data_IF_917733285285
#
_entry.id   IF_917733285285
#
_cell.length_a   1.000
_cell.length_b   1.000
_cell.length_c   1.000
_cell.angle_alpha   90.00
_cell.angle_beta   90.00
_cell.angle_gamma   90.00
#
_symmetry.space_group_name_H-M   'P 1'
#
loop_
_entity.id
_entity.type
_entity.pdbx_description
1 polymer ?
#
# COMPACT_ATOMS: atom_id res chain seq x y z
N UNK A 1 0.84 51.35 26.12
CA UNK A 1 -0.50 50.77 25.01
C UNK A 1 0.75 50.39 24.13
N UNK A 2 0.26 49.00 23.59
CA UNK A 2 0.25 48.09 22.82
C UNK A 2 0.57 48.76 21.60
N UNK A 3 1.16 47.56 20.59
CA UNK A 3 1.57 46.14 21.06
C UNK A 3 1.86 45.87 19.12
N UNK A 4 2.64 44.47 18.74
CA UNK A 4 2.40 43.73 17.50
C UNK A 4 4.30 44.59 16.78
N UNK A 5 5.02 43.44 17.44
CA UNK A 5 5.70 43.00 16.49
C UNK A 5 5.52 41.44 16.08
N UNK A 6 5.31 40.99 15.28
CA UNK A 6 4.68 40.14 14.88
C UNK A 6 5.40 39.30 13.15
N UNK A 7 6.28 38.48 12.95
CA UNK A 7 6.74 37.13 13.67
C UNK A 7 7.17 36.59 12.49
N UNK A 8 8.11 37.22 11.50
CA UNK A 8 8.88 36.15 10.83
C UNK A 8 10.48 35.97 11.61
N UNK A 9 10.33 34.61 12.03
CA UNK A 9 11.82 34.20 12.74
C UNK A 9 11.13 32.55 13.11
N UNK A 10 10.27 31.83 12.56
CA UNK A 10 9.82 30.83 12.85
C UNK A 10 9.83 29.53 12.24
N UNK A 11 10.54 29.47 11.61
CA UNK A 11 11.07 28.52 9.96
C UNK A 11 12.68 28.09 10.23
N UNK A 12 13.67 29.27 10.60
CA UNK A 12 14.76 28.50 11.07
C UNK A 12 15.42 27.92 12.36
N UNK A 13 14.58 27.72 13.55
CA UNK A 13 14.86 27.28 14.84
C UNK A 13 14.11 26.17 15.01
N UNK A 14 14.19 25.18 14.03
CA UNK A 14 13.59 23.59 14.55
C UNK A 14 14.38 23.32 13.66
N UNK A 15 15.84 23.25 13.00
CA UNK A 15 16.52 22.45 12.20
C UNK A 15 17.95 21.87 12.93
N UNK A 16 18.16 22.61 14.29
CA UNK A 16 18.87 21.98 15.04
C UNK A 16 19.10 21.51 16.30
N UNK A 17 18.44 20.82 16.00
CA UNK A 17 18.63 19.18 17.41
C UNK A 17 17.93 17.97 17.55
N UNK A 18 18.89 17.52 16.49
CA UNK A 18 18.29 15.75 17.24
C UNK A 18 19.49 14.66 16.29
N UNK A 19 20.94 14.89 17.02
CA UNK A 19 21.79 13.95 16.23
C UNK A 19 21.35 13.03 17.70
N UNK A 20 20.49 12.23 16.95
CA UNK A 20 20.63 10.77 18.01
C UNK A 20 20.87 9.59 16.64
N UNK A 21 21.51 8.67 17.09
CA UNK A 21 21.85 7.75 16.20
C UNK A 21 21.03 6.71 16.16
N UNK A 22 19.96 6.46 15.23
CA UNK A 22 18.82 5.24 15.18
C UNK A 22 19.13 4.88 13.78
N UNK A 23 19.70 3.41 13.62
CA UNK A 23 19.34 3.05 12.47
C UNK A 23 18.03 2.60 11.95
N UNK A 24 17.37 3.59 11.16
CA UNK A 24 16.10 3.48 10.52
C UNK A 24 15.86 3.00 9.25
N UNK A 25 15.55 1.44 9.21
CA UNK A 25 15.62 0.84 8.01
C UNK A 25 14.29 0.47 7.45
N UNK A 26 13.52 0.88 8.19
CA UNK A 26 11.85 0.26 8.43
C UNK A 26 11.24 1.49 8.13
N UNK A 27 12.02 2.61 8.01
CA UNK A 27 10.80 4.00 7.79
C UNK A 27 10.28 4.48 6.52
N UNK A 28 11.00 3.49 5.09
CA UNK A 28 11.19 3.78 4.03
C UNK A 28 9.41 3.27 3.24
N UNK A 29 8.68 1.46 3.73
CA UNK A 29 7.31 1.28 3.90
C UNK A 29 6.51 1.87 4.20
N UNK A 30 6.71 2.02 5.68
CA UNK A 30 5.56 2.62 6.58
C UNK A 30 5.71 4.45 5.91
N UNK A 31 6.78 4.97 5.80
CA UNK A 31 7.00 6.53 5.46
C UNK A 31 5.99 6.34 3.68
N UNK A 32 5.79 5.58 3.03
CA UNK A 32 5.13 5.21 1.70
C UNK A 32 3.63 5.24 2.02
N UNK A 33 3.22 4.14 2.65
CA UNK A 33 2.30 3.92 3.56
C UNK A 33 1.14 5.42 4.15
N UNK A 34 2.06 5.88 4.87
CA UNK A 34 1.80 6.97 5.62
C UNK A 34 1.50 8.18 4.61
N UNK A 35 2.18 8.46 3.35
CA UNK A 35 2.21 9.29 2.56
C UNK A 35 1.02 8.82 1.45
N UNK A 36 0.57 7.71 1.34
CA UNK A 36 -0.87 7.40 0.61
C UNK A 36 -1.94 7.44 1.28
N UNK A 37 -1.91 7.51 2.70
CA UNK A 37 -3.20 7.75 3.52
C UNK A 37 -3.27 8.78 3.93
N UNK A 38 -2.06 9.55 3.76
CA UNK A 38 -2.47 11.33 4.28
C UNK A 38 -2.69 11.78 2.69
N UNK A 39 -2.33 11.34 1.56
CA UNK A 39 -2.83 11.72 0.22
C UNK A 39 -4.19 11.29 -0.20
N UNK A 40 -4.91 10.41 0.81
CA UNK A 40 -6.03 9.19 0.28
C UNK A 40 -7.03 9.99 1.21
N UNK A 41 -6.75 9.98 2.88
CA UNK A 41 -7.75 10.95 3.34
C UNK A 41 -8.06 12.03 3.11
N UNK A 42 -8.00 13.27 2.64
CA UNK A 42 -8.64 14.42 2.06
C UNK A 42 -9.70 14.45 1.12
N UNK A 43 -9.46 13.46 0.12
CA UNK A 43 -9.66 12.83 -1.28
C UNK A 43 -11.08 12.34 -0.87
N UNK A 44 -10.90 11.24 0.20
CA UNK A 44 -12.39 10.34 0.83
C UNK A 44 -12.75 11.59 1.81
N UNK A 45 -12.46 12.70 2.19
CA UNK A 45 -13.32 13.33 3.05
C UNK A 45 -14.15 14.24 2.43
N UNK A 46 -13.31 14.30 1.58
CA UNK A 46 -13.92 15.55 0.24
C UNK A 46 -15.42 14.99 -0.34
N UNK A 47 -14.80 13.78 -0.53
CA UNK A 47 -15.50 12.69 -1.27
C UNK A 47 -17.10 12.35 -0.92
N UNK A 48 -16.93 12.23 1.01
CA UNK A 48 -17.74 12.05 1.63
C UNK A 48 -18.95 13.52 1.78
N UNK A 49 -18.33 14.43 1.66
CA UNK A 49 -19.01 16.12 1.79
C UNK A 49 -19.67 15.87 0.45
N UNK A 50 -19.05 15.96 -0.54
CA UNK A 50 -19.97 15.54 -1.54
C UNK A 50 -20.79 14.98 -1.75
N UNK A 51 -20.88 13.57 -1.24
CA UNK A 51 -21.78 12.88 -0.65
C UNK A 51 -22.97 13.19 -0.61
N UNK A 52 -22.45 13.70 1.03
CA UNK A 52 -23.70 13.92 1.89
C UNK A 52 -24.09 15.69 1.21
N UNK A 53 -24.14 16.37 0.63
CA UNK A 53 -24.49 17.50 -0.24
C UNK A 53 -25.47 17.16 -1.48
N UNK A 54 -24.80 16.21 -1.92
CA UNK A 54 -25.58 15.40 -3.11
C UNK A 54 -27.25 15.31 -2.95
N UNK A 55 -27.03 14.95 -1.49
CA UNK A 55 -28.44 14.34 -1.06
C UNK A 55 -29.22 12.97 -1.80
N UNK A 56 -28.37 12.72 -2.75
CA UNK A 56 -28.80 11.28 -3.03
C UNK A 56 -28.80 9.93 -2.54
N UNK A 57 -30.06 9.26 -2.63
CA UNK A 57 -29.91 7.60 -2.11
C UNK A 57 -29.44 6.77 -2.99
N UNK A 58 -28.04 6.53 -2.09
CA UNK A 58 -27.16 5.10 -2.58
C UNK A 58 -28.54 4.06 -3.73
N UNK A 59 -28.82 4.24 -4.51
CA UNK A 59 -29.70 3.51 -5.46
C UNK A 59 -28.61 2.00 -5.73
N UNK A 60 -28.69 1.04 -5.09
CA UNK A 60 -27.85 -0.31 -5.48
C UNK A 60 -28.17 -0.80 -6.87
N UNK A 61 -29.65 -1.22 -6.81
CA UNK A 61 -30.48 -1.11 -8.31
C UNK A 61 -29.85 -0.54 -9.42
N UNK A 62 -29.45 0.42 -9.61
CA UNK A 62 -28.84 0.89 -10.65
C UNK A 62 -27.40 1.17 -11.36
N UNK A 63 -26.77 0.50 -9.93
CA UNK A 63 -25.70 -0.39 -9.80
C UNK A 63 -25.44 -1.89 -10.74
N UNK A 64 -26.00 -2.53 -10.55
CA UNK A 64 -26.04 -4.16 -10.83
C UNK A 64 -26.75 -4.20 -12.14
N UNK A 65 -27.42 -2.84 -13.09
CA UNK A 65 -27.85 -3.15 -14.15
C UNK A 65 -26.63 -3.51 -15.34
N UNK A 66 -26.59 -4.44 -15.26
CA UNK A 66 -24.97 -5.30 -16.85
C UNK A 66 -25.95 -4.89 -17.80
N UNK A 67 -27.17 -4.80 -17.97
CA UNK A 67 -27.83 -4.34 -19.44
C UNK A 67 -28.09 -3.13 -20.03
N UNK A 68 -26.99 -2.56 -20.37
CA UNK A 68 -27.11 -0.89 -20.59
C UNK A 68 -27.47 -0.56 -22.20
N UNK A 69 -28.59 -0.67 -22.23
CA UNK A 69 -29.62 0.29 -23.29
C UNK A 69 -29.78 1.33 -23.01
N UNK A 70 -30.08 1.52 -21.07
CA UNK A 70 -30.98 2.46 -20.01
C UNK A 70 -29.86 3.23 -19.21
N UNK A 71 -28.85 3.29 -19.19
CA UNK A 71 -27.86 3.94 -18.40
C UNK A 71 -27.46 5.05 -19.27
N UNK A 72 -27.52 6.13 -18.76
CA UNK A 72 -26.72 7.69 -19.26
C UNK A 72 -25.49 7.78 -19.07
N UNK A 73 -24.87 6.62 -18.47
CA UNK A 73 -23.38 6.96 -18.56
C UNK A 73 -22.73 5.79 -19.71
N UNK A 74 -22.77 6.87 -20.85
CA UNK A 74 -21.66 6.42 -21.86
C UNK A 74 -20.21 6.26 -21.36
N UNK A 75 -19.99 5.05 -20.55
CA UNK A 75 -18.65 4.66 -20.43
C UNK A 75 -17.86 4.17 -21.88
N UNK A 76 -16.75 4.44 -22.06
CA UNK A 76 -16.47 3.83 -23.05
C UNK A 76 -15.73 2.33 -23.22
N UNK A 77 -16.05 1.57 -24.06
CA UNK A 77 -15.38 0.37 -23.65
C UNK A 77 -14.24 0.33 -23.15
N UNK A 78 -13.01 1.27 -23.88
CA UNK A 78 -11.64 1.20 -23.48
C UNK A 78 -11.75 1.75 -22.11
N UNK A 79 -12.25 2.28 -21.24
CA UNK A 79 -12.87 2.63 -19.76
C UNK A 79 -12.65 1.13 -19.14
N UNK A 80 -13.28 0.69 -19.45
CA UNK A 80 -14.12 -0.91 -18.81
C UNK A 80 -12.88 -1.62 -18.95
N UNK A 81 -11.94 -1.80 -20.26
CA UNK A 81 -11.21 -2.93 -20.44
C UNK A 81 -9.85 -2.65 -19.64
N UNK A 82 -9.80 -0.82 -19.82
CA UNK A 82 -8.52 -0.28 -18.82
C UNK A 82 -9.10 -0.90 -17.19
N UNK A 83 -9.70 -0.81 -16.53
CA UNK A 83 -10.36 -0.67 -15.18
C UNK A 83 -10.19 -2.45 -15.12
N UNK A 84 -10.57 -3.24 -16.01
CA UNK A 84 -10.48 -5.06 -15.96
C UNK A 84 -9.28 -5.22 -15.59
N UNK A 85 -7.92 -4.97 -16.99
CA UNK A 85 -7.03 -5.02 -17.07
C UNK A 85 -5.95 -3.97 -15.17
N UNK A 86 -6.59 -3.02 -14.58
CA UNK A 86 -5.85 -2.47 -13.89
C UNK A 86 -6.43 -3.94 -12.29
N UNK A 87 -7.20 -3.87 -12.51
CA UNK A 87 -8.07 -4.41 -11.00
C UNK A 87 -7.14 -6.84 -10.98
N UNK A 88 -7.33 -6.73 -12.40
CA UNK A 88 -6.55 -8.04 -12.86
C UNK A 88 -5.03 -8.41 -12.32
N UNK A 89 -4.37 -7.17 -12.84
CA UNK A 89 -2.94 -6.79 -12.64
C UNK A 89 -2.44 -6.05 -12.12
N UNK A 90 -3.35 -5.29 -11.20
CA UNK A 90 -2.91 -4.14 -10.07
C UNK A 90 -1.40 -4.24 -9.55
N UNK A 91 -1.07 -5.48 -9.10
CA UNK A 91 0.12 -5.82 -8.91
C UNK A 91 0.67 -4.94 -7.08
N UNK A 92 -0.53 -4.80 -6.48
CA UNK A 92 -0.45 -4.07 -5.51
C UNK A 92 -1.81 -5.13 -4.52
N UNK A 93 -0.93 -5.58 -3.07
CA UNK A 93 -1.93 -6.15 -2.12
C UNK A 93 -2.51 -5.17 -1.06
N UNK A 94 -3.29 -5.73 -0.55
CA UNK A 94 -3.43 -4.72 1.21
C UNK A 94 -2.47 -5.31 1.81
N UNK A 95 -2.21 -4.52 2.88
CA UNK A 95 -0.64 -4.28 4.15
C UNK A 95 -0.69 -5.48 5.25
N UNK A 96 -1.81 -6.00 5.52
CA UNK A 96 -2.51 -6.85 6.67
C UNK A 96 -1.68 -8.51 6.21
N UNK A 97 -1.38 -8.46 5.38
CA UNK A 97 -1.05 -9.79 4.82
C UNK A 97 0.08 -9.74 3.94
N UNK A 98 0.73 -10.84 3.40
CA UNK A 98 1.87 -10.93 2.10
C UNK A 98 1.43 -12.20 1.35
N UNK A 99 2.17 -11.52 0.06
CA UNK A 99 1.48 -12.80 -0.80
C UNK A 99 2.81 -13.54 -1.64
N UNK A 100 2.82 -14.82 -2.10
CA UNK A 100 3.60 -15.89 -1.89
C UNK A 100 3.33 -16.46 -3.45
N UNK A 101 3.57 -16.01 -4.76
CA UNK A 101 3.14 -16.78 -6.02
C UNK A 101 4.32 -18.09 -6.02
N UNK A 102 3.82 -19.21 -6.11
CA UNK A 102 4.56 -20.17 -6.17
C UNK A 102 4.50 -21.25 -7.35
N UNK A 103 5.40 -22.13 -8.31
CA UNK A 103 5.44 -23.16 -9.05
C UNK A 103 4.30 -24.36 -8.92
N UNK A 104 3.49 -24.58 -9.49
CA UNK A 104 2.31 -26.07 -8.80
C UNK A 104 3.18 -27.16 -8.65
N UNK A 105 3.88 -27.46 -9.43
CA UNK A 105 4.79 -28.66 -9.63
C UNK A 105 6.39 -29.03 -8.81
N UNK A 106 7.18 -27.70 -8.69
CA UNK A 106 8.22 -27.80 -8.13
C UNK A 106 8.33 -26.98 -6.32
N UNK A 107 6.97 -26.27 -5.74
CA UNK A 107 6.67 -25.31 -5.12
C UNK A 107 7.58 -24.13 -5.23
N UNK A 108 8.71 -24.21 -6.32
CA UNK A 108 9.29 -22.65 -5.96
C UNK A 108 8.99 -21.58 -5.95
N UNK A 109 9.48 -20.59 -5.57
CA UNK A 109 8.69 -19.10 -5.32
C UNK A 109 8.88 -18.11 -6.65
N UNK A 110 7.94 -18.11 -7.23
CA UNK A 110 7.69 -17.75 -8.55
C UNK A 110 8.03 -15.58 -8.50
N UNK A 111 7.15 -15.37 -7.22
CA UNK A 111 6.81 -14.13 -7.13
C UNK A 111 6.40 -14.08 -5.51
N UNK A 112 7.01 -12.91 -4.85
CA UNK A 112 6.30 -12.91 -3.36
C UNK A 112 6.19 -11.17 -3.50
N UNK A 113 5.66 -10.43 -2.42
CA UNK A 113 5.22 -9.33 -2.01
C UNK A 113 6.13 -8.57 -1.57
N UNK A 114 6.93 -6.90 -1.23
CA UNK A 114 7.77 -6.18 -1.01
C UNK A 114 7.62 -7.12 0.70
N UNK A 115 6.67 -6.66 1.28
CA UNK A 115 6.58 -7.23 2.84
C UNK A 115 6.79 -8.77 3.14
N UNK A 116 6.94 -9.54 2.58
CA UNK A 116 6.91 -11.09 2.66
C UNK A 116 7.92 -11.74 3.81
N UNK A 117 9.09 -10.99 3.09
CA UNK A 117 10.12 -11.47 4.27
C UNK A 117 10.20 -10.63 5.46
N UNK A 118 9.32 -9.60 6.06
CA UNK A 118 9.24 -8.26 7.59
C UNK A 118 8.45 -9.80 7.90
N UNK A 119 7.00 -10.34 7.22
CA UNK A 119 6.27 -10.74 7.95
C UNK A 119 6.02 -12.35 8.03
N UNK A 120 7.18 -12.60 7.54
CA UNK A 120 7.51 -13.95 7.73
C UNK A 120 8.65 -14.17 9.01
N UNK A 121 8.91 -13.03 10.16
CA UNK A 121 10.19 -13.16 9.98
C UNK A 121 11.82 -13.79 9.68
N UNK A 122 11.44 -13.86 8.21
CA UNK A 122 13.00 -14.22 7.35
C UNK A 122 13.57 -13.29 6.91
N UNK A 123 13.67 -11.98 7.60
CA UNK A 123 14.38 -10.92 7.50
C UNK A 123 15.46 -10.51 8.92
N UNK A 124 16.99 -11.02 7.76
CA UNK A 124 18.23 -10.77 8.91
C UNK A 124 18.27 -10.14 10.07
N UNK A 125 18.09 -10.73 11.46
CA UNK A 125 17.70 -10.24 12.25
C UNK A 125 19.19 -10.17 13.06
N UNK A 126 19.90 -8.45 12.62
CA UNK A 126 21.33 -8.27 12.88
C UNK A 126 22.78 -9.01 12.55
N UNK A 127 23.78 -7.75 11.80
CA UNK A 127 25.25 -8.71 11.58
C UNK A 127 25.26 -8.94 10.26
N UNK A 128 25.07 -8.11 9.12
CA UNK A 128 25.33 -8.56 7.71
C UNK A 128 26.32 -9.52 7.45
N UNK A 129 26.47 -10.95 7.65
CA UNK A 129 27.06 -11.93 7.45
C UNK A 129 27.33 -12.34 5.94
N UNK A 130 28.46 -12.17 5.53
CA UNK A 130 28.31 -12.49 4.02
C UNK A 130 28.29 -13.84 2.88
N UNK A 131 27.91 -14.39 3.91
CA UNK A 131 27.12 -15.75 3.84
C UNK A 131 25.94 -15.93 3.81
N UNK A 132 25.06 -15.11 4.64
CA UNK A 132 23.70 -15.14 4.69
C UNK A 132 22.57 -15.26 3.40
N UNK A 133 22.46 -16.11 2.78
CA UNK A 133 21.42 -16.62 2.11
C UNK A 133 20.19 -16.28 2.07
N UNK A 134 19.75 -15.17 1.38
CA UNK A 134 18.28 -14.57 1.87
C UNK A 134 17.24 -15.72 1.88
N UNK A 135 16.80 -15.77 2.50
CA UNK A 135 16.05 -16.80 2.97
C UNK A 135 14.45 -16.92 2.32
N UNK A 136 14.20 -15.90 1.43
CA UNK A 136 12.92 -16.06 0.75
C UNK A 136 13.48 -15.09 -0.91
N UNK A 137 13.73 -15.81 -1.52
CA UNK A 137 14.47 -15.16 -2.89
C UNK A 137 13.36 -16.22 -4.15
N UNK A 138 13.67 -15.72 -5.35
CA UNK A 138 13.03 -16.75 -6.57
C UNK A 138 13.94 -18.05 -6.61
N UNK A 139 13.20 -18.99 -6.91
CA UNK A 139 13.56 -20.31 -6.52
C UNK A 139 13.59 -20.98 -5.64
N UNK A 140 13.11 -20.18 -4.46
CA UNK A 140 13.18 -21.01 -3.11
C UNK A 140 12.01 -22.18 -2.74
N UNK A 141 12.67 -22.95 -2.31
CA UNK A 141 11.45 -24.07 -2.39
C UNK A 141 10.36 -23.78 -0.86
N UNK A 142 9.16 -23.16 -1.11
CA UNK A 142 8.48 -22.71 -0.05
C UNK A 142 8.07 -23.33 1.14
N UNK A 143 8.46 -25.05 1.30
CA UNK A 143 8.29 -25.82 2.27
C UNK A 143 9.01 -25.43 3.35
N UNK A 144 10.41 -24.74 2.64
CA UNK A 144 11.54 -24.87 3.80
C UNK A 144 11.07 -23.62 4.49
N UNK A 145 10.57 -22.38 3.91
CA UNK A 145 9.69 -21.25 4.62
C UNK A 145 8.63 -21.56 6.17
N UNK A 146 8.48 -22.83 6.22
CA UNK A 146 7.24 -23.41 6.88
C UNK A 146 7.78 -24.19 7.52
N UNK A 147 7.53 -24.24 9.16
CA UNK A 147 7.81 -25.83 9.86
C UNK A 147 6.01 -26.68 9.45
N UNK A 148 6.90 -28.24 9.43
CA UNK A 148 5.74 -29.23 9.37
C UNK A 148 4.85 -29.15 10.10
N UNK A 149 3.35 -29.69 9.61
CA UNK A 149 2.37 -29.52 10.60
C UNK A 149 2.64 -30.62 11.60
N UNK A 150 2.42 -30.82 12.77
CA UNK A 150 1.88 -32.53 13.68
C UNK A 150 0.93 -33.26 13.54
#
# INVERSE_FOLDING_TARGET
ETGLYKGENLLEEMSSKLTDRTTSRSSSVRSRHDARVISQTPIDAQLASDFDESKRLFDYASSVDLNLSGSTSNIPSSTVSSYLQKIQRGSLIQSFGCLIAIDEHNFTVLAFSENAPEMLDLAPLAVPNIEQQEALTFGTDVRSLFTSSS
#
